data_IF_091925910032
#
_entry.id   IF_091925910032
#
_cell.length_a   1.000
_cell.length_b   1.000
_cell.length_c   1.000
_cell.angle_alpha   90.00
_cell.angle_beta   90.00
_cell.angle_gamma   90.00
#
_symmetry.space_group_name_H-M   'P 1'
#
loop_
_entity.id
_entity.type
_entity.pdbx_description
1 polymer ?
#
# COMPACT_ATOMS: atom_id res chain seq x y z
N UNK A 1 15.72 34.51 27.86
CA UNK A 1 16.76 33.73 28.12
C UNK A 1 16.85 32.92 26.82
N UNK A 2 17.61 33.72 26.11
CA UNK A 2 17.68 33.05 24.66
C UNK A 2 19.27 32.50 24.52
N UNK A 3 18.80 31.28 24.20
CA UNK A 3 20.30 30.58 23.87
C UNK A 3 20.57 31.01 22.83
N UNK A 4 21.45 31.32 22.62
CA UNK A 4 22.32 31.99 21.12
C UNK A 4 22.67 30.62 20.47
N UNK A 5 21.89 30.97 19.55
CA UNK A 5 21.59 29.29 18.12
C UNK A 5 23.41 29.05 17.96
N UNK A 6 24.34 28.13 18.12
CA UNK A 6 25.39 27.65 18.27
C UNK A 6 25.73 27.89 15.93
N UNK A 7 26.17 28.57 15.93
CA UNK A 7 26.58 28.88 14.42
C UNK A 7 27.41 27.88 14.17
N UNK A 8 28.30 27.42 15.04
CA UNK A 8 28.71 26.07 15.25
C UNK A 8 27.76 24.82 14.68
N UNK A 9 26.51 24.50 15.21
CA UNK A 9 25.72 23.28 15.22
C UNK A 9 25.44 23.46 13.85
N UNK A 10 24.42 24.68 13.60
CA UNK A 10 24.39 24.42 11.79
C UNK A 10 25.11 24.32 10.67
N UNK A 11 26.44 24.44 10.97
CA UNK A 11 27.61 24.51 10.29
C UNK A 11 27.88 23.31 10.00
N UNK A 12 27.98 22.47 11.30
CA UNK A 12 27.54 21.04 11.38
C UNK A 12 27.04 20.23 10.78
N UNK A 13 25.83 20.27 10.41
CA UNK A 13 24.35 20.13 10.06
C UNK A 13 23.89 20.61 8.34
N UNK A 14 24.53 21.80 8.45
CA UNK A 14 24.62 22.27 6.77
C UNK A 14 26.02 21.39 6.04
N UNK A 15 27.45 20.90 7.02
CA UNK A 15 28.50 20.41 6.35
C UNK A 15 27.38 18.58 5.93
N UNK A 16 27.09 18.22 6.94
CA UNK A 16 26.79 16.52 7.54
C UNK A 16 25.48 16.97 6.03
N UNK A 17 25.01 17.66 5.49
CA UNK A 17 23.76 17.65 4.11
C UNK A 17 24.62 17.98 2.87
N UNK A 18 25.63 18.66 2.84
CA UNK A 18 26.67 19.27 1.77
C UNK A 18 27.79 17.97 1.75
N UNK A 19 28.52 16.96 2.37
CA UNK A 19 28.88 15.63 2.69
C UNK A 19 28.41 14.60 2.26
N UNK A 20 26.89 14.87 1.67
CA UNK A 20 25.69 13.91 0.88
C UNK A 20 25.93 14.07 -0.61
N UNK A 21 26.20 15.21 -0.83
CA UNK A 21 26.42 15.42 -2.37
C UNK A 21 27.18 14.45 -3.57
N UNK A 22 27.45 13.66 -2.95
CA UNK A 22 28.12 12.56 -4.09
C UNK A 22 27.85 11.22 -3.87
N UNK A 23 27.19 10.57 -3.07
CA UNK A 23 26.48 9.31 -2.46
C UNK A 23 24.91 9.39 -3.75
N UNK A 24 25.12 9.45 -4.78
CA UNK A 24 24.14 8.98 -5.44
C UNK A 24 23.32 7.70 -4.94
N UNK A 25 22.36 8.14 -4.04
CA UNK A 25 21.22 7.10 -3.46
C UNK A 25 21.04 6.29 -4.61
N UNK A 26 21.59 5.41 -4.83
CA UNK A 26 21.54 3.89 -5.83
C UNK A 26 20.43 3.64 -6.31
N UNK A 27 19.53 4.60 -6.55
CA UNK A 27 18.00 4.43 -7.29
C UNK A 27 17.77 3.30 -7.72
N UNK A 28 18.40 2.49 -8.27
CA UNK A 28 18.39 0.91 -8.69
C UNK A 28 18.12 0.10 -7.53
N UNK A 29 17.75 0.32 -5.95
CA UNK A 29 17.39 -0.10 -5.21
C UNK A 29 16.01 -0.09 -4.75
N UNK A 30 15.44 1.04 -5.12
CA UNK A 30 14.05 1.20 -5.10
C UNK A 30 13.30 1.06 -6.63
N UNK A 31 13.84 0.24 -7.34
CA UNK A 31 13.56 -0.20 -9.13
C UNK A 31 12.64 -1.66 -8.72
N UNK A 32 11.06 -1.62 -8.76
CA UNK A 32 10.30 -2.73 -8.54
C UNK A 32 10.88 -3.89 -9.66
N UNK A 33 11.37 -4.79 -9.24
CA UNK A 33 11.77 -5.92 -10.34
C UNK A 33 10.60 -6.38 -11.43
N UNK A 34 11.15 -5.93 -12.45
CA UNK A 34 10.33 -6.16 -13.56
C UNK A 34 11.38 -7.26 -14.43
N UNK A 35 10.30 -8.24 -14.74
CA UNK A 35 10.68 -9.34 -15.76
C UNK A 35 11.37 -8.49 -16.87
N UNK A 36 12.64 -9.45 -17.17
CA UNK A 36 13.52 -8.79 -18.27
C UNK A 36 12.71 -9.32 -19.53
N UNK A 37 11.25 -8.67 -20.14
CA UNK A 37 11.07 -8.38 -21.09
C UNK A 37 10.20 -7.80 -21.98
N UNK A 38 10.85 -7.13 -22.86
CA UNK A 38 10.27 -6.26 -24.44
C UNK A 38 9.19 -5.29 -23.39
N UNK A 39 8.05 -6.06 -23.16
CA UNK A 39 6.35 -5.87 -23.15
C UNK A 39 6.19 -6.85 -21.93
N UNK A 40 6.09 -6.22 -20.20
CA UNK A 40 5.44 -6.99 -19.42
C UNK A 40 3.97 -7.86 -19.37
N UNK A 41 3.33 -6.57 -20.30
CA UNK A 41 1.96 -6.59 -20.96
C UNK A 41 1.66 -7.74 -21.29
N UNK A 42 2.35 -7.78 -22.17
CA UNK A 42 2.13 -9.00 -23.38
C UNK A 42 2.46 -10.49 -22.67
N UNK A 43 4.01 -10.35 -21.71
CA UNK A 43 3.97 -11.64 -21.20
C UNK A 43 2.97 -12.09 -20.27
N UNK A 44 2.00 -11.25 -19.52
CA UNK A 44 1.13 -11.38 -18.62
C UNK A 44 0.22 -11.88 -19.39
N UNK A 45 -0.15 -11.46 -20.43
CA UNK A 45 -1.15 -12.20 -20.93
C UNK A 45 -1.37 -13.51 -21.83
N UNK A 46 -0.57 -13.02 -22.58
CA UNK A 46 0.27 -14.56 -22.72
C UNK A 46 0.51 -15.91 -21.76
N UNK A 47 0.93 -15.61 -20.47
CA UNK A 47 0.93 -16.09 -19.30
C UNK A 47 -0.08 -17.25 -18.70
N UNK A 48 -1.35 -15.91 -18.86
CA UNK A 48 -2.36 -16.41 -18.71
C UNK A 48 -3.59 -17.36 -19.45
N UNK A 49 -3.40 -16.91 -20.38
CA UNK A 49 -3.49 -17.83 -21.50
C UNK A 49 -3.18 -18.94 -21.93
N UNK A 50 -1.77 -19.29 -21.50
CA UNK A 50 -1.05 -20.73 -21.35
C UNK A 50 -1.77 -21.51 -20.06
N UNK A 51 -1.59 -20.88 -19.40
CA UNK A 51 -1.54 -21.43 -17.96
C UNK A 51 -3.13 -20.38 -16.87
N UNK A 52 -3.74 -21.25 -17.21
CA UNK A 52 -4.94 -20.63 -17.00
C UNK A 52 -5.03 -20.79 -15.00
N UNK A 53 -4.65 -21.86 -15.03
CA UNK A 53 -4.49 -22.19 -13.34
C UNK A 53 -3.58 -21.82 -12.57
N UNK A 54 -2.26 -21.31 -12.81
CA UNK A 54 -1.47 -20.65 -12.06
C UNK A 54 -1.29 -19.18 -12.05
N UNK A 55 -2.56 -18.71 -12.77
CA UNK A 55 -3.34 -17.16 -12.16
C UNK A 55 -4.77 -17.51 -11.34
N UNK A 56 -5.16 -18.33 -11.17
CA UNK A 56 -6.47 -19.04 -10.25
C UNK A 56 -6.22 -18.92 -9.04
N UNK A 57 -5.77 -17.80 -8.33
CA UNK A 57 -5.82 -17.33 -6.88
C UNK A 57 -7.12 -18.04 -6.06
N UNK A 58 -6.88 -19.18 -5.63
CA UNK A 58 -7.33 -19.95 -4.21
C UNK A 58 -7.78 -18.67 -3.59
N UNK A 59 -8.73 -17.86 -3.79
CA UNK A 59 -8.73 -16.62 -3.21
C UNK A 59 -9.65 -17.24 -1.43
N UNK A 60 -9.35 -16.65 -0.34
CA UNK A 60 -9.70 -17.44 0.62
C UNK A 60 -9.54 -16.18 1.64
N UNK A 61 -9.54 -14.65 1.45
CA UNK A 61 -8.74 -13.70 2.40
C UNK A 61 -10.65 -12.76 2.63
N UNK A 62 -10.86 -12.95 3.44
CA UNK A 62 -11.82 -11.40 4.00
C UNK A 62 -11.53 -10.39 4.56
N UNK A 63 -11.24 -9.29 4.12
CA UNK A 63 -11.21 -8.09 4.70
C UNK A 63 -12.43 -7.04 4.72
N UNK A 64 -12.48 -6.52 5.55
CA UNK A 64 -13.76 -5.74 6.21
C UNK A 64 -13.43 -4.58 6.27
N UNK A 65 -13.98 -3.32 6.30
CA UNK A 65 -13.62 -2.06 7.33
C UNK A 65 -15.11 -1.35 7.06
N UNK A 66 -15.47 -0.39 7.94
CA UNK A 66 -16.68 0.50 8.00
C UNK A 66 -16.49 1.48 9.15
N UNK A 67 -16.88 2.76 8.35
CA UNK A 67 -16.63 4.01 9.26
C UNK A 67 -18.08 4.42 9.87
N UNK A 68 -17.91 4.38 11.11
CA UNK A 68 -18.90 4.90 12.05
C UNK A 68 -18.58 6.38 12.52
N UNK A 69 -19.49 6.50 13.74
CA UNK A 69 -19.27 8.26 13.99
C UNK A 69 -18.03 8.01 14.54
N UNK A 70 -17.57 7.70 15.79
CA UNK A 70 -16.14 8.16 16.70
C UNK A 70 -15.28 7.62 15.94
N UNK A 71 -14.87 6.73 14.77
CA UNK A 71 -13.77 5.82 14.28
C UNK A 71 -14.29 4.98 12.60
N UNK A 72 -13.33 3.86 13.07
CA UNK A 72 -13.18 3.07 11.65
C UNK A 72 -13.02 1.74 12.10
N UNK A 73 -13.63 0.72 12.29
CA UNK A 73 -13.24 -0.50 12.47
C UNK A 73 -12.86 -1.44 11.68
N UNK A 74 -11.43 -1.86 11.35
CA UNK A 74 -11.12 -2.92 10.43
C UNK A 74 -11.20 -4.40 10.86
N UNK A 75 -11.55 -5.24 10.06
CA UNK A 75 -11.45 -6.57 10.56
C UNK A 75 -10.65 -7.54 10.08
N UNK A 76 -9.96 -8.41 9.58
CA UNK A 76 -9.60 -9.39 8.39
C UNK A 76 -9.10 -10.55 9.25
N UNK A 77 -9.50 -11.94 8.01
CA UNK A 77 -8.86 -13.11 8.82
C UNK A 77 -7.71 -13.11 8.49
N UNK A 78 -7.06 -13.61 9.41
CA UNK A 78 -5.49 -14.14 9.31
C UNK A 78 -4.84 -15.55 8.85
N UNK A 79 -6.09 -16.29 7.73
CA UNK A 79 -5.73 -17.69 6.80
C UNK A 79 -5.04 -16.93 5.62
N UNK A 80 -3.77 -17.77 5.39
CA UNK A 80 -3.06 -17.97 4.34
C UNK A 80 -3.04 -18.86 3.54
N UNK A 81 -3.56 -18.61 2.36
CA UNK A 81 -3.36 -20.47 1.57
C UNK A 81 -2.68 -20.20 0.44
N UNK A 82 -1.74 -21.76 0.12
CA UNK A 82 -1.05 -21.62 -1.00
C UNK A 82 -1.84 -22.79 -2.12
N UNK A 83 -2.87 -22.22 -2.95
CA UNK A 83 -4.00 -23.34 -3.56
C UNK A 83 -4.78 -24.38 -2.33
N UNK A 84 -5.05 -25.37 -2.31
CA UNK A 84 -5.27 -25.74 -1.52
C UNK A 84 -5.50 -26.10 -0.43
N UNK A 85 -3.74 -25.85 0.00
CA UNK A 85 -3.21 -26.34 1.24
C UNK A 85 -3.22 -24.81 1.96
N UNK A 86 -3.25 -25.07 3.19
CA UNK A 86 -3.33 -23.80 4.21
C UNK A 86 -1.91 -23.62 4.93
N UNK A 87 -0.96 -22.46 4.21
CA UNK A 87 0.01 -22.39 4.45
C UNK A 87 0.27 -21.64 5.89
N UNK A 88 0.00 -20.73 6.74
CA UNK A 88 -0.91 -20.24 7.68
C UNK A 88 -1.86 -19.88 7.96
N UNK A 89 -2.23 -19.83 9.72
CA UNK A 89 -3.23 -19.45 9.79
C UNK A 89 -3.16 -18.16 10.91
N UNK A 90 -1.73 -17.86 11.05
CA UNK A 90 -1.33 -15.96 12.00
C UNK A 90 -0.78 -15.57 10.93
N UNK A 91 -1.56 -15.25 9.74
CA UNK A 91 -0.86 -14.29 9.13
C UNK A 91 -1.64 -12.78 9.54
N UNK A 92 -0.75 -11.66 9.87
CA UNK A 92 -1.37 -10.30 9.70
C UNK A 92 -1.41 -9.61 8.82
N UNK A 93 -3.05 -9.20 8.43
CA UNK A 93 -3.19 -9.05 7.03
C UNK A 93 -3.42 -7.33 6.96
N UNK A 94 -3.38 -6.96 8.24
CA UNK A 94 -3.26 -5.25 8.45
C UNK A 94 -1.98 -5.00 8.22
N UNK A 95 -1.93 -3.93 7.77
CA UNK A 95 -0.34 -3.45 7.58
C UNK A 95 -0.54 -1.91 7.91
N UNK A 96 0.80 -1.57 9.15
CA UNK A 96 0.52 -0.39 9.88
C UNK A 96 1.15 0.68 8.42
N UNK A 97 0.85 1.34 7.80
CA UNK A 97 1.67 2.33 7.06
C UNK A 97 2.08 3.22 7.28
N UNK A 98 1.86 3.96 8.49
CA UNK A 98 1.96 5.33 9.57
C UNK A 98 0.89 5.10 10.61
N UNK A 99 1.62 6.49 11.58
CA UNK A 99 0.43 6.38 13.42
C UNK A 99 -0.53 6.28 12.64
N UNK A 100 -1.21 7.08 11.76
CA UNK A 100 -2.73 7.55 11.23
C UNK A 100 -2.94 6.76 10.22
N UNK A 101 -2.58 6.04 9.92
CA UNK A 101 -2.86 4.95 8.04
C UNK A 101 -2.61 3.64 8.27
N UNK A 102 -3.63 2.99 8.15
CA UNK A 102 -3.65 1.41 8.38
C UNK A 102 -4.34 0.70 6.75
N UNK A 103 -3.30 0.08 6.45
CA UNK A 103 -3.55 -0.42 5.32
C UNK A 103 -4.53 -2.10 5.23
N UNK A 104 -5.01 -3.05 4.45
CA UNK A 104 -5.19 -4.36 4.66
C UNK A 104 -5.09 -4.91 3.23
N UNK A 105 -4.44 -6.29 3.43
CA UNK A 105 -3.77 -7.02 2.35
C UNK A 105 -5.18 -8.01 2.03
N UNK A 106 -5.34 -7.82 0.41
CA UNK A 106 -6.25 -9.18 0.32
C UNK A 106 -5.80 -9.05 -1.60
N UNK A 107 -5.36 -10.58 -2.04
CA UNK A 107 -5.05 -10.89 -3.08
C UNK A 107 -3.82 -11.06 -3.01
N UNK A 108 -2.66 -10.91 -3.51
CA UNK A 108 -1.45 -11.11 -3.56
C UNK A 108 -0.32 -10.64 -2.44
N UNK A 109 -0.41 -11.50 -1.86
CA UNK A 109 0.34 -11.00 0.16
C UNK A 109 1.62 -10.18 -0.39
N UNK A 110 2.46 -10.42 -1.19
CA UNK A 110 3.63 -10.02 -1.76
C UNK A 110 3.51 -8.46 -1.91
N UNK A 111 2.54 -8.48 -3.10
CA UNK A 111 2.06 -6.98 -3.57
C UNK A 111 1.55 -5.89 -2.90
N UNK A 112 0.77 -6.76 -2.03
CA UNK A 112 0.30 -5.25 -1.04
C UNK A 112 1.25 -5.09 -0.01
N UNK A 113 2.17 -5.67 0.52
CA UNK A 113 2.91 -5.80 1.46
C UNK A 113 4.00 -5.03 1.07
N UNK A 114 4.34 -4.94 -0.20
CA UNK A 114 5.40 -3.99 -0.95
C UNK A 114 5.22 -2.86 -0.97
N UNK A 115 3.31 -2.84 -1.94
CA UNK A 115 3.19 -1.27 -2.32
C UNK A 115 3.07 -0.68 -1.14
N UNK A 116 2.08 -1.33 0.10
CA UNK A 116 2.13 -0.83 1.28
C UNK A 116 3.07 0.44 2.15
N UNK A 117 4.03 -0.66 2.53
CA UNK A 117 5.36 0.03 2.57
C UNK A 117 6.22 0.70 1.91
N UNK A 118 6.17 0.75 0.28
CA UNK A 118 6.31 1.70 0.19
C UNK A 118 5.99 2.92 -0.35
N UNK A 119 4.49 2.65 -0.50
CA UNK A 119 3.43 4.43 0.33
C UNK A 119 4.19 4.61 1.55
N UNK A 120 4.45 3.77 2.82
CA UNK A 120 4.74 4.54 4.07
C UNK A 120 6.14 5.29 3.80
N UNK A 121 7.05 4.68 3.29
CA UNK A 121 8.14 5.70 2.58
C UNK A 121 7.95 6.79 2.08
N UNK A 122 7.11 7.06 1.04
CA UNK A 122 6.54 8.22 0.48
C UNK A 122 5.49 8.96 1.69
N UNK A 123 4.91 8.55 2.18
CA UNK A 123 4.05 9.03 2.94
C UNK A 123 5.07 10.04 4.26
N UNK A 124 6.71 8.78 5.17
CA UNK A 124 7.34 10.14 6.01
C UNK A 124 8.27 11.01 5.00
N UNK A 125 8.54 10.58 3.77
CA UNK A 125 9.61 11.47 3.61
C UNK A 125 8.97 13.04 2.83
N UNK A 126 7.13 12.68 2.50
CA UNK A 126 6.56 13.96 2.57
C UNK A 126 6.11 15.07 4.03
N UNK A 127 5.80 14.40 4.96
CA UNK A 127 5.88 14.48 6.56
C UNK A 127 7.33 15.30 7.11
N UNK A 128 8.44 14.62 6.79
CA UNK A 128 9.54 15.35 7.34
C UNK A 128 9.98 17.07 6.21
N UNK A 129 9.38 16.61 4.81
CA UNK A 129 9.45 17.99 3.82
C UNK A 129 8.59 19.23 4.26
N UNK A 130 7.17 18.34 4.61
CA UNK A 130 6.43 19.95 4.87
C UNK A 130 6.05 19.87 5.99
N UNK A 131 6.66 19.42 7.54
CA UNK A 131 6.44 19.26 8.72
C UNK A 131 4.88 18.75 9.03
N UNK A 132 3.86 18.37 8.20
CA UNK A 132 2.54 17.71 8.10
C UNK A 132 2.43 16.43 7.81
N UNK A 133 1.05 15.99 8.78
CA UNK A 133 0.74 14.64 8.15
C UNK A 133 -0.10 14.51 7.10
N UNK A 134 0.01 13.65 6.28
CA UNK A 134 -0.04 13.52 5.04
C UNK A 134 -1.95 13.26 5.19
N UNK A 135 -2.66 13.57 4.49
CA UNK A 135 -4.27 13.20 4.34
C UNK A 135 -4.27 11.84 3.59
N UNK A 136 -5.35 11.19 4.34
CA UNK A 136 -5.89 9.90 3.60
C UNK A 136 -6.02 9.75 2.29
N UNK A 137 -7.07 11.22 1.68
CA UNK A 137 -6.96 11.06 0.33
C UNK A 137 -5.58 11.13 -0.47
N UNK A 138 -5.30 11.83 0.18
CA UNK A 138 -3.82 11.98 -0.66
C UNK A 138 -2.65 10.65 -0.83
N UNK A 139 -3.01 10.08 0.14
CA UNK A 139 -2.07 8.87 0.38
C UNK A 139 -3.19 7.86 -0.35
N UNK A 140 -4.05 7.83 -0.59
CA UNK A 140 -4.84 6.84 -1.42
C UNK A 140 -4.59 7.41 -2.88
N UNK A 141 -4.13 8.46 -3.45
CA UNK A 141 -3.92 9.05 -4.63
C UNK A 141 -2.84 8.65 -5.02
N UNK A 142 -1.92 8.97 -4.37
CA UNK A 142 -0.81 8.54 -4.80
C UNK A 142 -0.78 6.67 -4.76
N UNK A 143 -1.08 5.90 -4.12
CA UNK A 143 -0.90 4.41 -4.04
C UNK A 143 -2.09 4.13 -5.41
N UNK A 144 -3.12 4.76 -5.98
CA UNK A 144 -3.67 4.47 -6.93
C UNK A 144 -2.96 4.97 -8.47
N UNK A 145 -2.69 5.92 -8.45
CA UNK A 145 -1.64 6.53 -9.20
C UNK A 145 -0.04 5.23 -9.38
N UNK A 146 0.19 5.09 -8.13
CA UNK A 146 1.23 3.79 -8.79
C UNK A 146 0.54 3.13 -9.02
N UNK A 147 -0.27 1.96 -8.28
CA UNK A 147 -0.60 0.76 -9.37
C UNK A 147 -1.21 0.86 -10.11
N UNK A 148 -1.79 2.04 -10.80
CA UNK A 148 -1.87 2.26 -12.32
C UNK A 148 -0.97 2.22 -13.09
N UNK A 149 0.03 2.68 -13.10
CA UNK A 149 1.52 2.86 -13.49
C UNK A 149 1.75 1.27 -14.01
N UNK A 150 1.47 -0.03 -12.85
CA UNK A 150 2.16 -1.56 -13.56
C UNK A 150 1.04 -1.57 -13.77
N UNK A 151 -0.52 -1.36 -14.36
CA UNK A 151 -1.57 -2.14 -14.61
C UNK A 151 -1.29 -2.90 -15.64
N UNK A 152 -1.75 -4.30 -15.60
CA UNK A 152 -1.10 -5.29 -16.71
C UNK A 152 -0.12 -5.79 -16.67
N UNK A 153 1.05 -6.01 -15.26
CA UNK A 153 2.12 -6.04 -15.48
C UNK A 153 2.06 -7.28 -14.21
N UNK A 154 0.56 -8.31 -14.17
CA UNK A 154 0.28 -9.12 -13.30
C UNK A 154 0.18 -8.89 -11.43
N UNK A 155 -0.15 -7.77 -11.43
CA UNK A 155 -0.62 -7.31 -10.00
C UNK A 155 -1.89 -7.80 -9.44
N UNK A 156 -1.80 -8.02 -8.18
CA UNK A 156 -3.15 -8.55 -7.59
C UNK A 156 -3.22 -8.43 -6.61
N UNK A 157 -3.91 -6.63 -5.71
CA UNK A 157 -4.21 -6.07 -4.75
C UNK A 157 -5.88 -6.02 -4.58
N UNK A 158 -6.20 -5.85 -3.24
CA UNK A 158 -7.32 -4.88 -3.08
C UNK A 158 -7.10 -4.34 -2.25
N UNK A 159 -6.67 -3.18 -1.59
CA UNK A 159 -6.37 -2.43 -0.18
C UNK A 159 -7.54 -1.47 0.42
N UNK A 160 -7.61 -1.91 1.26
CA UNK A 160 -8.68 -0.59 1.80
C UNK A 160 -7.57 0.03 3.01
N UNK A 161 -7.66 1.09 2.57
CA UNK A 161 -7.15 2.76 3.18
C UNK A 161 -7.40 3.33 4.64
N UNK A 162 -7.63 3.06 5.86
CA UNK A 162 -8.22 3.27 6.50
C UNK A 162 -7.57 4.83 7.62
N UNK A 163 -7.74 5.65 7.87
CA UNK A 163 -7.01 6.03 8.22
C UNK A 163 -8.10 7.97 8.86
N UNK A 164 -7.09 8.80 10.23
CA UNK A 164 -7.66 9.91 10.76
C UNK A 164 -6.75 10.70 10.76
N UNK A 165 -7.25 12.06 9.55
CA UNK A 165 -6.38 12.84 8.93
C UNK A 165 -7.23 14.62 9.77
N UNK A 166 -6.81 15.63 9.34
CA UNK A 166 -7.39 17.14 9.72
C UNK A 166 -8.90 16.92 9.48
N UNK A 167 -9.56 16.51 8.33
CA UNK A 167 -10.53 16.56 7.59
C UNK A 167 -11.56 15.10 8.54
N UNK A 168 -10.74 14.71 9.50
CA UNK A 168 -11.52 13.32 10.13
C UNK A 168 -11.37 12.10 9.83
N UNK A 169 -12.43 10.60 10.15
CA UNK A 169 -11.83 9.54 9.46
C UNK A 169 -12.81 9.41 8.10
N UNK A 170 -11.22 8.96 7.56
CA UNK A 170 -11.71 8.68 5.93
C UNK A 170 -10.94 6.90 5.80
N UNK A 171 -12.30 6.78 4.80
CA UNK A 171 -11.55 5.17 4.03
C UNK A 171 -11.81 5.32 2.50
N UNK A 172 -11.09 4.44 2.14
CA UNK A 172 -10.98 4.32 0.76
C UNK A 172 -10.16 3.07 0.08
N UNK A 173 -11.48 2.38 -0.83
CA UNK A 173 -10.44 1.26 -1.65
C UNK A 173 -10.12 1.90 -2.68
N UNK A 174 -8.67 1.08 -2.75
CA UNK A 174 -8.01 1.03 -4.16
C UNK A 174 -8.16 -0.84 -4.48
N UNK A 175 -7.86 -0.87 -5.98
CA UNK A 175 -7.32 -1.61 -6.64
C UNK A 175 -6.10 -1.70 -7.39
N UNK A 176 -5.81 -2.87 -7.78
CA UNK A 176 -4.75 -3.16 -8.82
C UNK A 176 -4.65 -2.57 -10.39
N UNK A 177 -6.08 -2.40 -10.46
CA UNK A 177 -6.35 -1.72 -11.79
C UNK A 177 -5.90 -0.21 -11.58
N UNK A 178 -5.62 0.38 -10.22
CA UNK A 178 -5.95 1.79 -10.03
C UNK A 178 -7.03 2.37 -10.01
N UNK A 179 -7.80 2.10 -9.72
CA UNK A 179 -9.42 2.69 -9.27
C UNK A 179 -9.51 2.70 -7.97
N UNK A 180 -10.32 3.95 -7.73
CA UNK A 180 -10.23 4.27 -6.01
C UNK A 180 -11.90 4.70 -5.67
N UNK A 181 -12.32 4.28 -4.93
CA UNK A 181 -13.31 4.31 -4.53
C UNK A 181 -13.05 5.28 -2.48
N UNK A 182 -14.56 5.99 -2.63
CA UNK A 182 -14.09 6.60 -1.39
C UNK A 182 -15.29 5.93 -0.58
N UNK A 183 -15.24 5.03 0.27
CA UNK A 183 -16.41 4.15 1.10
C UNK A 183 -16.83 4.59 2.30
N UNK A 184 -17.92 4.47 2.59
CA UNK A 184 -18.22 4.73 4.17
C UNK A 184 -18.66 3.10 4.74
N UNK A 185 -18.65 2.65 3.99
CA UNK A 185 -18.84 0.99 4.41
C UNK A 185 -17.63 0.29 2.95
N UNK A 186 -17.04 -0.96 3.60
CA UNK A 186 -16.08 -1.11 2.33
C UNK A 186 -16.45 -2.90 2.74
N UNK A 187 -16.54 -3.71 2.52
CA UNK A 187 -16.38 -5.14 2.68
C UNK A 187 -15.24 -5.74 1.23
N UNK A 188 -14.17 -6.22 1.21
CA UNK A 188 -13.42 -6.68 0.48
C UNK A 188 -12.90 -8.16 0.57
N UNK A 189 -14.56 -9.26 0.38
CA UNK A 189 -13.90 -10.03 -0.03
C UNK A 189 -13.26 -10.62 -1.02
N UNK A 190 -11.75 -11.19 -1.03
CA UNK A 190 -11.17 -11.97 -2.10
C UNK A 190 -11.74 -13.51 -2.09
N UNK A 191 -12.59 -13.65 -2.28
CA UNK A 191 -13.34 -15.53 -2.44
C UNK A 191 -14.70 -15.00 -2.29
N UNK A 192 -15.30 -15.52 -3.56
CA UNK A 192 -17.01 -16.00 -3.95
C UNK A 192 -18.20 -15.14 -3.34
N UNK A 193 -18.90 -14.69 -4.20
CA UNK A 193 -19.98 -14.41 -4.21
C UNK A 193 -21.21 -14.74 -3.18
N UNK A 194 -20.60 -13.62 -2.23
CA UNK A 194 -21.64 -13.86 -1.55
C UNK A 194 -21.97 -12.25 -0.86
N UNK A 195 -23.74 -12.03 -1.41
CA UNK A 195 -24.42 -11.40 -1.77
C UNK A 195 -24.26 -10.52 -0.12
N UNK A 196 -24.28 -9.16 -0.02
CA UNK A 196 -25.02 -9.04 1.48
C UNK A 196 -26.37 -8.58 0.90
N UNK A 197 -26.79 -9.05 0.42
CA UNK A 197 -28.49 -9.18 0.25
C UNK A 197 -28.96 -8.30 1.75
N UNK A 198 -29.26 -7.19 1.95
CA UNK A 198 -30.42 -6.66 3.16
C UNK A 198 -31.05 -7.53 2.60
#
# INVERSE_FOLDING_TARGET
MLIASDESFMNDVDNLINDVEDERIDTDELEFCVTPVNVPRNFIKYAQTQNKKLFDFHKGTTTLAFKFKDGIIVAVDSRASMGSFISSQNVEKIIEINKNILGTMAGGAADCLYWEKYLGKIIKIYELRNNEKISVRAASTILSNILYQYKGYGLCCGIILSGYDHTGFNMFYVDDSGKKWKEIYSVVVVVVHMLILF
#
